data_IF_463272853116
#
_entry.id   IF_463272853116
#
_cell.length_a   1.000
_cell.length_b   1.000
_cell.length_c   1.000
_cell.angle_alpha   90.00
_cell.angle_beta   90.00
_cell.angle_gamma   90.00
#
_symmetry.space_group_name_H-M   'P 1'
#
loop_
_entity.id
_entity.type
_entity.pdbx_description
1 polymer ?
#
# COMPACT_ATOMS: atom_id res chain seq x y z
N UNK A 1 8.16 -22.41 2.95
CA UNK A 1 8.39 -21.24 3.96
C UNK A 1 7.06 -20.11 3.70
N UNK A 2 6.64 -20.02 2.82
CA UNK A 2 5.77 -18.49 2.85
C UNK A 2 4.11 -18.47 4.00
N UNK A 3 4.18 -19.67 4.15
CA UNK A 3 3.24 -19.69 5.24
C UNK A 3 3.30 -19.84 6.28
N UNK A 4 4.58 -19.25 6.35
CA UNK A 4 4.97 -19.74 8.30
C UNK A 4 5.13 -18.04 8.94
N UNK A 5 5.58 -16.98 7.65
CA UNK A 5 5.38 -15.61 7.66
C UNK A 5 4.38 -14.80 7.42
N UNK A 6 3.38 -15.48 6.66
CA UNK A 6 1.57 -15.21 6.66
C UNK A 6 1.55 -15.48 7.64
N UNK A 7 1.15 -16.22 8.89
CA UNK A 7 0.38 -16.77 10.31
C UNK A 7 1.24 -15.69 10.84
N UNK A 8 2.65 -15.64 11.21
CA UNK A 8 3.33 -14.28 12.72
C UNK A 8 2.75 -13.35 11.72
N UNK A 9 3.14 -12.44 10.53
CA UNK A 9 2.16 -11.61 10.41
C UNK A 9 0.72 -11.22 10.43
N UNK A 10 -0.36 -11.83 10.70
CA UNK A 10 -1.76 -11.57 10.86
C UNK A 10 -2.21 -11.43 12.17
N UNK A 11 -1.37 -12.11 13.15
CA UNK A 11 -2.29 -11.69 14.51
C UNK A 11 -1.78 -10.25 14.48
N UNK A 12 -0.46 -9.35 14.55
CA UNK A 12 -0.10 -8.14 14.87
C UNK A 12 -0.97 -7.53 13.97
N UNK A 13 -0.97 -7.72 12.43
CA UNK A 13 -1.83 -6.96 11.62
C UNK A 13 -3.33 -6.54 11.90
N UNK A 14 -4.23 -7.41 12.30
CA UNK A 14 -4.87 -7.79 12.78
C UNK A 14 -5.45 -6.90 14.26
N UNK A 15 -4.31 -6.74 14.97
CA UNK A 15 -4.26 -5.96 16.19
C UNK A 15 -4.14 -4.33 16.04
N UNK A 16 -3.46 -4.71 14.54
CA UNK A 16 -3.19 -2.75 14.61
C UNK A 16 -4.24 -2.37 13.74
N UNK A 17 -4.85 -3.16 12.88
CA UNK A 17 -5.87 -2.19 12.46
C UNK A 17 -7.38 -2.78 12.65
N UNK A 18 -7.55 -3.61 14.03
CA UNK A 18 -8.90 -3.91 14.49
C UNK A 18 -9.42 -5.03 13.37
N UNK A 19 -9.23 -5.38 12.29
CA UNK A 19 -9.87 -6.50 11.09
C UNK A 19 -9.15 -7.56 11.02
N UNK A 20 -9.30 -8.73 11.32
CA UNK A 20 -8.96 -9.29 10.47
C UNK A 20 -8.98 -9.73 8.68
N UNK A 21 -10.24 -8.92 8.06
CA UNK A 21 -10.14 -8.72 7.04
C UNK A 21 -9.36 -7.97 6.38
N UNK A 22 -8.94 -7.03 6.76
CA UNK A 22 -8.16 -5.96 6.75
C UNK A 22 -6.69 -6.96 6.42
N UNK A 23 -5.88 -7.07 7.64
CA UNK A 23 -5.25 -8.26 7.69
C UNK A 23 -5.02 -9.38 6.56
N UNK A 24 -5.88 -10.05 5.98
CA UNK A 24 -6.06 -11.34 5.02
C UNK A 24 -5.89 -10.40 3.79
N UNK A 25 -6.61 -9.66 3.53
CA UNK A 25 -6.24 -8.17 2.04
C UNK A 25 -4.87 -7.84 2.05
N UNK A 26 -3.95 -7.09 2.93
CA UNK A 26 -2.91 -6.88 3.07
C UNK A 26 -1.83 -8.71 2.79
N UNK A 27 -2.34 -9.67 3.66
CA UNK A 27 -1.26 -10.61 3.15
C UNK A 27 -2.03 -11.37 1.85
N UNK A 28 -2.81 -10.92 1.30
CA UNK A 28 -3.21 -11.35 0.04
C UNK A 28 -2.50 -10.80 -1.18
N UNK A 29 -2.06 -9.42 -0.75
CA UNK A 29 -0.71 -8.78 -1.59
C UNK A 29 -2.06 -7.55 -2.82
N UNK A 30 -3.46 -7.72 -2.03
CA UNK A 30 -3.85 -6.75 -3.35
C UNK A 30 -3.93 -5.30 -2.26
N UNK A 31 -4.37 -4.35 -3.06
CA UNK A 31 -4.48 -2.99 -2.93
C UNK A 31 -5.79 -2.59 -3.47
N UNK A 32 -6.53 -1.59 -2.42
CA UNK A 32 -8.00 -1.46 -2.71
C UNK A 32 -7.97 0.42 -2.29
N UNK A 33 -9.44 0.73 -3.05
CA UNK A 33 -9.10 2.41 -2.40
C UNK A 33 -10.19 1.89 -0.99
N UNK A 34 -9.71 3.37 -0.31
CA UNK A 34 -9.48 3.56 1.28
C UNK A 34 -9.33 2.42 1.91
N UNK A 35 -8.00 2.01 1.50
CA UNK A 35 -6.67 1.60 2.13
C UNK A 35 -6.11 2.93 2.72
N UNK A 36 -4.85 2.96 3.87
CA UNK A 36 -4.38 3.43 4.27
C UNK A 36 -3.17 3.30 3.84
N UNK A 37 -2.09 4.33 3.30
CA UNK A 37 -0.70 4.97 2.85
C UNK A 37 -0.16 3.28 3.83
N UNK A 38 -0.22 3.24 5.50
CA UNK A 38 0.83 2.39 5.99
C UNK A 38 0.18 1.20 5.80
N UNK A 39 -1.06 0.92 5.78
CA UNK A 39 -1.58 -0.56 5.09
C UNK A 39 -1.03 -0.78 3.95
N UNK A 40 -0.65 0.45 3.54
CA UNK A 40 -0.38 0.10 1.87
C UNK A 40 1.01 -0.70 1.78
N UNK A 41 1.84 0.15 2.31
CA UNK A 41 3.29 -0.30 3.08
C UNK A 41 3.65 -1.56 3.30
N UNK A 42 2.45 -2.04 4.32
CA UNK A 42 2.49 -3.33 5.13
C UNK A 42 2.06 -4.43 4.23
N UNK A 43 1.47 -4.15 2.65
CA UNK A 43 1.35 -5.11 2.36
C UNK A 43 2.30 -5.04 0.82
N UNK A 44 2.47 -3.90 0.17
CA UNK A 44 3.47 -4.12 -1.18
C UNK A 44 4.90 -3.49 -0.24
N UNK A 45 5.31 -2.97 0.40
CA UNK A 45 6.73 -2.61 1.12
C UNK A 45 6.41 -1.12 0.85
N UNK A 46 7.95 -0.66 0.90
CA UNK A 46 7.85 0.69 0.32
C UNK A 46 8.03 1.18 -1.19
N UNK A 47 7.32 2.30 -1.09
CA UNK A 47 7.70 2.83 -2.88
C UNK A 47 9.18 2.99 -2.61
N UNK A 48 9.34 2.80 -4.49
CA UNK A 48 10.58 3.85 -5.08
C UNK A 48 10.71 4.81 -5.20
N UNK A 49 9.59 5.67 -5.26
CA UNK A 49 9.49 6.96 -5.51
C UNK A 49 8.15 7.73 -4.70
N UNK A 50 8.29 8.89 -4.06
CA UNK A 50 7.42 9.28 -3.66
C UNK A 50 7.24 10.80 -3.09
N UNK A 51 6.29 11.35 -4.63
CA UNK A 51 6.03 12.56 -4.65
C UNK A 51 4.81 13.32 -3.42
N UNK A 52 5.43 13.88 -2.27
CA UNK A 52 3.97 14.64 -1.65
C UNK A 52 3.58 15.80 -2.13
N UNK A 53 2.44 16.04 -2.28
CA UNK A 53 2.04 17.79 -2.50
C UNK A 53 1.50 18.47 -1.55
N UNK A 54 2.00 19.34 -0.66
CA UNK A 54 0.67 20.22 0.14
C UNK A 54 -0.01 21.19 -0.15
N UNK A 55 -1.38 20.78 -0.09
CA UNK A 55 -2.32 22.10 -0.77
C UNK A 55 -3.03 22.44 0.49
N UNK A 56 -3.31 23.57 0.73
CA UNK A 56 -3.95 24.24 1.63
C UNK A 56 -5.18 23.22 2.50
N UNK A 57 -5.74 22.77 2.16
CA UNK A 57 -7.00 21.41 2.60
C UNK A 57 -6.56 20.20 2.67
N UNK A 58 -5.73 19.95 1.60
CA UNK A 58 -5.54 18.45 1.73
C UNK A 58 -3.90 18.14 1.36
N UNK A 59 -3.49 17.11 1.79
CA UNK A 59 -2.16 16.54 1.29
C UNK A 59 -2.19 15.37 0.36
N UNK A 60 -1.90 15.25 -0.72
CA UNK A 60 -2.07 14.64 -1.62
C UNK A 60 -0.56 13.47 -1.81
N UNK A 61 -0.46 12.54 -2.05
CA UNK A 61 0.57 11.76 -2.30
C UNK A 61 0.60 11.34 -3.28
N UNK A 62 1.63 11.21 -4.31
CA UNK A 62 1.71 9.76 -5.13
C UNK A 62 3.02 8.65 -5.13
N UNK A 63 2.66 8.14 -4.96
CA UNK A 63 3.41 6.73 -4.66
C UNK A 63 3.68 5.60 -6.47
N UNK A 64 5.13 6.12 -6.25
CA UNK A 64 5.87 5.01 -7.51
C UNK A 64 6.15 3.85 -7.12
N UNK A 65 5.89 2.47 -7.76
CA UNK A 65 6.52 0.99 -7.64
C UNK A 65 7.04 0.82 -8.75
N UNK A 66 8.62 1.10 -9.04
CA UNK A 66 9.02 0.72 -10.15
C UNK A 66 10.11 -1.22 -10.01
N UNK A 67 8.98 -1.66 -11.27
CA UNK A 67 9.55 -3.36 -11.15
C UNK A 67 10.78 -2.96 -11.73
N UNK A 68 12.26 -3.49 -11.00
CA UNK A 68 13.59 -3.65 -11.66
C UNK A 68 13.45 -4.59 -12.68
N UNK A 69 13.30 -4.10 -14.10
CA UNK A 69 13.57 -4.84 -15.62
C UNK A 69 13.36 -3.77 -16.69
N UNK A 70 13.78 -4.01 -17.96
CA UNK A 70 13.82 -3.54 -19.12
C UNK A 70 12.52 -2.43 -19.32
N UNK A 71 11.49 -2.86 -18.89
CA UNK A 71 10.30 -2.02 -19.19
C UNK A 71 10.11 -1.29 -17.65
N UNK A 72 9.86 0.32 -17.66
CA UNK A 72 9.94 1.05 -16.46
C UNK A 72 8.38 1.10 -16.10
N UNK A 73 7.71 0.74 -16.45
CA UNK A 73 6.03 0.55 -15.83
C UNK A 73 5.97 0.60 -14.95
N UNK A 74 6.36 1.37 -14.06
CA UNK A 74 5.65 1.32 -12.49
C UNK A 74 4.10 1.68 -12.48
N UNK A 75 3.85 0.59 -11.36
CA UNK A 75 2.44 1.32 -10.53
C UNK A 75 2.45 2.44 -9.84
N UNK A 76 1.36 3.12 -10.42
CA UNK A 76 1.25 4.84 -9.82
C UNK A 76 0.05 4.18 -8.65
N UNK A 77 0.62 4.82 -7.74
CA UNK A 77 -0.95 5.15 -6.33
C UNK A 77 -0.77 6.31 -6.10
N UNK A 78 -1.88 6.62 -5.68
CA UNK A 78 -2.47 8.22 -5.66
C UNK A 78 -3.10 8.11 -4.24
N UNK A 79 -2.62 8.79 -3.15
CA UNK A 79 -3.01 8.76 -1.62
C UNK A 79 -3.83 10.27 -1.28
N UNK A 80 -4.59 10.46 -0.85
CA UNK A 80 -5.04 11.52 -0.53
C UNK A 80 -5.30 11.95 1.31
N UNK A 81 -4.57 12.69 2.17
CA UNK A 81 -4.66 12.48 3.37
C UNK A 81 -4.40 11.07 4.48
N UNK A 82 -3.41 10.75 3.41
CA UNK A 82 -2.82 9.69 4.00
C UNK A 82 -4.37 8.24 3.43
N UNK A 83 -5.14 8.14 2.39
CA UNK A 83 -5.86 7.39 1.99
C UNK A 83 -5.63 6.85 0.80
N UNK A 84 -5.34 5.48 -0.12
CA UNK A 84 -5.46 5.34 -1.16
C UNK A 84 -7.13 5.96 -2.23
N UNK A 85 -6.97 6.54 -2.69
CA UNK A 85 -8.01 7.24 -3.19
C UNK A 85 -7.88 6.53 -4.70
N UNK A 86 -6.71 6.35 -5.56
CA UNK A 86 -7.03 5.91 -6.99
C UNK A 86 -5.59 5.23 -7.36
N UNK A 87 -5.38 4.18 -8.31
CA UNK A 87 -3.99 3.67 -8.81
C UNK A 87 -4.19 3.39 -10.14
N UNK A 88 -3.04 2.95 -10.96
CA UNK A 88 -3.03 3.14 -12.49
C UNK A 88 -2.00 1.94 -12.39
N UNK A 89 -2.42 1.06 -13.42
CA UNK A 89 -1.89 -0.01 -13.83
C UNK A 89 -1.24 0.11 -15.02
N UNK A 90 -0.15 -0.09 -15.39
CA UNK A 90 0.25 -0.35 -16.81
C UNK A 90 -0.32 -1.15 -17.71
#
# INVERSE_FOLDING_TARGET
MRAVWKARRRKPLSLKYGSADIADRILSGRMWEGMTAEMLRDSWGDPTHVRRQLHKTRTTEIWRYVRTGRTRLGNRIIIENGVVVGFEHP
#
